data_IF_077668033315
#
_entry.id   IF_077668033315
#
_cell.length_a   1.000
_cell.length_b   1.000
_cell.length_c   1.000
_cell.angle_alpha   90.00
_cell.angle_beta   90.00
_cell.angle_gamma   90.00
#
_symmetry.space_group_name_H-M   'P 1'
#
loop_
_entity.id
_entity.type
_entity.pdbx_description
1 polymer ?
#
# COMPACT_ATOMS: atom_id res chain seq x y z
N UNK A 1 -13.32 16.28 -3.05
CA UNK A 1 -12.56 15.87 -1.69
C UNK A 1 -13.81 15.45 -1.32
N UNK A 2 -14.14 14.41 -1.22
CA UNK A 2 -15.43 13.21 -0.32
C UNK A 2 -15.31 13.61 1.11
N UNK A 3 -15.72 14.52 2.05
CA UNK A 3 -15.43 14.04 3.60
C UNK A 3 -16.74 13.12 3.97
N UNK A 4 -16.06 11.54 4.10
CA UNK A 4 -16.66 10.83 4.57
C UNK A 4 -16.71 10.66 5.76
N UNK A 5 -17.69 10.44 6.67
CA UNK A 5 -17.90 9.99 8.20
C UNK A 5 -16.91 8.71 8.27
N UNK A 6 -16.12 8.95 9.37
CA UNK A 6 -15.16 7.43 9.98
C UNK A 6 -15.52 6.54 10.80
N UNK A 7 -16.84 5.60 10.38
CA UNK A 7 -17.37 4.83 10.91
C UNK A 7 -16.64 3.71 11.39
N UNK A 8 -15.70 3.19 12.97
CA UNK A 8 -15.04 2.31 13.13
C UNK A 8 -15.54 1.07 13.41
N UNK A 9 -14.77 0.26 12.43
CA UNK A 9 -15.37 -1.31 12.57
C UNK A 9 -14.78 -2.08 13.05
N UNK A 10 -15.50 -2.67 14.33
CA UNK A 10 -14.93 -3.19 15.59
C UNK A 10 -15.27 -4.87 14.81
N UNK A 11 -14.21 -5.82 14.84
CA UNK A 11 -14.52 -6.92 13.94
C UNK A 11 -13.95 -8.11 14.80
N UNK A 12 -14.67 -9.15 15.05
CA UNK A 12 -13.90 -10.49 15.58
C UNK A 12 -13.57 -11.35 14.50
N UNK A 13 -12.20 -11.19 14.43
CA UNK A 13 -11.53 -12.40 13.51
C UNK A 13 -12.00 -14.01 13.65
N UNK A 14 -13.09 -14.48 13.44
CA UNK A 14 -13.12 -15.75 13.14
C UNK A 14 -12.77 -16.38 11.80
N UNK A 15 -11.47 -17.23 12.68
CA UNK A 15 -10.92 -18.28 11.22
C UNK A 15 -11.83 -19.39 11.83
N UNK A 16 -12.53 -19.87 10.91
CA UNK A 16 -12.28 -21.65 10.38
C UNK A 16 -11.27 -22.27 10.25
N UNK A 17 -10.78 -22.86 11.41
CA UNK A 17 -9.84 -24.04 10.72
C UNK A 17 -10.97 -25.39 11.09
N UNK A 18 -10.82 -26.50 9.78
CA UNK A 18 -11.05 -27.60 9.91
C UNK A 18 -11.06 -28.21 11.19
N UNK A 19 -12.09 -28.74 11.58
CA UNK A 19 -11.80 -29.20 13.38
C UNK A 19 -10.90 -30.25 13.44
N UNK A 20 -9.68 -29.84 14.35
CA UNK A 20 -8.50 -31.18 15.00
C UNK A 20 -8.41 -31.04 16.05
N UNK A 21 -9.81 -31.62 17.20
CA UNK A 21 -9.54 -31.96 18.45
C UNK A 21 -8.57 -31.49 19.18
N UNK A 22 -9.15 -30.40 20.21
CA UNK A 22 -8.78 -30.46 21.61
C UNK A 22 -7.67 -31.75 22.53
N UNK A 23 -7.00 -31.28 22.93
CA UNK A 23 -6.61 -32.30 23.79
C UNK A 23 -5.55 -31.15 25.21
N UNK A 24 -6.19 -30.86 26.10
CA UNK A 24 -5.92 -30.29 27.05
C UNK A 24 -4.82 -31.19 28.00
N UNK A 25 -3.95 -30.91 28.59
CA UNK A 25 -3.02 -31.17 29.73
C UNK A 25 -2.41 -30.04 30.03
N UNK A 26 -2.88 -29.56 31.39
CA UNK A 26 -2.25 -28.01 31.85
C UNK A 26 -1.10 -29.13 32.79
N UNK A 27 0.01 -28.55 32.29
CA UNK A 27 0.88 -28.45 33.84
C UNK A 27 1.87 -27.27 34.30
N UNK A 28 1.31 -26.12 35.05
CA UNK A 28 1.88 -24.77 35.73
C UNK A 28 3.25 -25.36 35.85
N UNK A 29 3.75 -24.41 34.92
CA UNK A 29 5.40 -23.78 35.12
C UNK A 29 5.62 -22.69 34.23
N UNK A 30 6.18 -21.40 35.34
CA UNK A 30 6.27 -20.38 35.59
C UNK A 30 6.18 -19.81 33.94
N UNK A 31 5.40 -18.55 33.63
CA UNK A 31 5.19 -17.85 32.84
C UNK A 31 6.24 -16.77 32.79
N UNK A 32 7.66 -17.06 33.01
CA UNK A 32 8.70 -16.41 32.08
C UNK A 32 8.44 -15.67 30.95
N UNK A 33 8.07 -14.31 30.70
CA UNK A 33 8.78 -13.53 29.56
C UNK A 33 7.70 -13.34 28.55
N UNK A 34 6.45 -12.89 28.38
CA UNK A 34 6.46 -12.05 27.35
C UNK A 34 6.66 -10.62 27.65
N UNK A 35 8.24 -10.26 27.03
CA UNK A 35 8.33 -8.91 27.42
C UNK A 35 8.31 -8.26 25.96
N UNK A 36 7.29 -7.23 26.32
CA UNK A 36 7.19 -5.95 26.01
C UNK A 36 7.22 -5.13 27.11
N UNK A 37 8.48 -4.67 27.26
CA UNK A 37 9.15 -3.71 28.94
C UNK A 37 8.67 -2.15 28.26
N UNK A 38 8.19 -1.60 28.94
CA UNK A 38 7.94 -0.12 28.31
C UNK A 38 9.12 1.28 29.36
N UNK A 39 8.83 2.01 28.47
CA UNK A 39 9.10 3.24 28.53
C UNK A 39 10.51 4.23 29.10
N UNK A 40 10.46 5.49 28.65
CA UNK A 40 11.79 6.30 28.55
C UNK A 40 12.18 6.26 27.00
N UNK A 41 12.59 6.92 26.82
CA UNK A 41 12.96 7.05 24.88
C UNK A 41 13.29 5.62 24.60
N UNK A 42 12.08 5.26 23.85
CA UNK A 42 11.56 4.01 23.33
C UNK A 42 13.10 3.20 22.70
N UNK A 43 13.15 1.67 23.42
CA UNK A 43 13.97 0.98 22.57
C UNK A 43 13.91 0.98 21.72
N UNK A 44 12.83 0.93 20.87
CA UNK A 44 12.42 1.49 19.25
C UNK A 44 13.49 3.01 19.20
N UNK A 45 13.28 3.61 19.47
CA UNK A 45 14.23 5.04 18.88
C UNK A 45 15.37 4.30 19.26
N UNK A 46 16.12 4.54 20.02
CA UNK A 46 17.63 3.43 20.29
C UNK A 46 17.76 2.40 19.18
N UNK A 47 17.39 1.43 18.81
CA UNK A 47 17.21 1.03 17.39
C UNK A 47 17.26 1.60 16.18
N UNK A 48 16.57 2.47 15.76
CA UNK A 48 16.13 3.37 15.14
C UNK A 48 17.76 4.30 14.70
N UNK A 49 18.06 4.64 15.62
CA UNK A 49 19.46 5.29 15.86
C UNK A 49 20.65 4.44 15.35
N UNK A 50 20.90 2.90 15.97
CA UNK A 50 21.71 2.22 16.10
C UNK A 50 21.79 1.45 14.62
N UNK A 51 20.71 1.83 13.96
CA UNK A 51 20.98 1.56 12.26
C UNK A 51 20.84 2.64 11.52
N UNK A 52 21.05 3.96 12.35
CA UNK A 52 21.76 4.94 11.02
C UNK A 52 20.69 5.48 10.30
N UNK A 53 19.54 5.67 11.49
CA UNK A 53 18.21 6.37 10.43
C UNK A 53 18.49 7.95 10.77
N UNK A 54 18.34 8.51 9.48
CA UNK A 54 18.74 10.28 9.15
C UNK A 54 18.09 10.87 9.90
N UNK A 55 16.54 10.94 10.27
CA UNK A 55 15.66 11.19 10.95
C UNK A 55 14.47 10.65 11.92
N UNK A 56 14.75 10.41 13.50
CA UNK A 56 14.61 9.40 14.23
C UNK A 56 13.29 9.79 14.44
N UNK A 57 12.56 9.64 13.85
CA UNK A 57 10.75 9.44 14.79
C UNK A 57 10.49 7.85 14.61
N UNK A 58 9.72 8.37 16.32
CA UNK A 58 8.87 6.98 16.48
C UNK A 58 7.21 7.38 16.58
N UNK A 59 6.50 6.82 15.35
CA UNK A 59 5.66 7.50 14.58
C UNK A 59 4.36 7.17 15.76
N UNK A 60 4.25 6.52 16.55
CA UNK A 60 3.05 6.51 17.78
C UNK A 60 3.63 6.87 19.51
N UNK A 61 5.16 7.36 19.52
CA UNK A 61 5.22 8.07 20.55
C UNK A 61 4.29 9.38 20.85
N UNK A 62 4.12 9.60 22.04
CA UNK A 62 2.55 10.78 22.51
C UNK A 62 3.32 11.71 23.28
N UNK A 63 2.73 13.15 23.14
CA UNK A 63 3.22 14.06 24.20
C UNK A 63 2.72 14.04 25.55
N UNK A 64 3.15 15.04 26.61
CA UNK A 64 2.34 15.32 27.87
C UNK A 64 0.85 15.59 27.73
N UNK A 65 0.58 16.30 27.03
CA UNK A 65 -0.67 16.65 26.53
C UNK A 65 -1.74 15.43 26.04
N UNK A 66 -1.12 14.65 24.70
CA UNK A 66 -1.85 13.38 24.37
C UNK A 66 -1.85 12.55 26.04
N UNK A 67 -1.32 12.26 26.63
CA UNK A 67 -0.87 11.19 27.68
C UNK A 67 -1.82 11.81 28.42
N UNK A 68 -2.16 13.38 29.41
CA UNK A 68 -3.12 13.53 30.27
C UNK A 68 -4.27 13.30 29.24
N UNK A 69 -5.05 13.56 28.28
CA UNK A 69 -6.40 13.68 27.23
C UNK A 69 -6.89 12.15 27.31
N UNK A 70 -5.92 11.11 26.93
CA UNK A 70 -6.20 9.74 26.93
C UNK A 70 -6.48 9.22 28.44
N UNK A 71 -5.83 9.44 29.22
CA UNK A 71 -6.02 9.62 31.08
C UNK A 71 -7.42 9.70 31.30
N UNK A 72 -8.03 11.20 31.28
CA UNK A 72 -8.83 11.75 31.05
C UNK A 72 -9.88 11.11 30.61
N UNK A 73 -9.76 11.30 29.19
CA UNK A 73 -11.02 11.19 28.66
C UNK A 73 -11.50 9.44 28.39
N UNK A 74 -10.60 8.67 28.84
CA UNK A 74 -10.80 7.24 29.16
C UNK A 74 -10.57 6.91 30.34
N UNK A 75 -10.97 7.42 31.22
CA UNK A 75 -10.84 7.14 32.76
C UNK A 75 -11.99 5.87 33.34
N UNK A 76 -11.57 4.58 33.05
CA UNK A 76 -12.08 3.58 33.17
C UNK A 76 -11.56 2.96 33.72
N UNK A 77 -12.74 1.89 34.97
CA UNK A 77 -11.48 0.78 35.96
C UNK A 77 -11.85 -0.29 35.61
N UNK A 78 -12.54 -0.61 34.43
CA UNK A 78 -12.24 -2.43 33.36
C UNK A 78 -11.20 -1.66 32.95
N UNK A 79 -10.25 -2.71 32.60
CA UNK A 79 -9.63 -2.72 31.60
C UNK A 79 -10.12 -2.87 30.44
N UNK A 80 -11.00 -3.72 29.94
CA UNK A 80 -12.16 -4.02 29.02
C UNK A 80 -12.78 -3.23 28.17
N UNK A 81 -13.64 -1.87 29.01
CA UNK A 81 -14.01 -0.56 29.44
C UNK A 81 -13.51 0.32 28.73
N UNK A 82 -12.12 0.20 29.52
CA UNK A 82 -10.87 1.26 28.71
C UNK A 82 -11.19 1.37 27.08
N UNK A 83 -10.76 0.40 26.68
CA UNK A 83 -10.87 0.16 25.14
C UNK A 83 -11.69 1.06 24.38
N UNK A 84 -12.98 0.23 24.55
CA UNK A 84 -14.29 0.43 23.85
C UNK A 84 -14.45 2.39 24.44
N UNK A 85 -14.22 2.66 25.38
CA UNK A 85 -13.89 4.27 25.58
C UNK A 85 -12.99 4.93 24.87
N UNK A 86 -11.88 4.52 24.74
CA UNK A 86 -11.08 4.93 24.09
C UNK A 86 -11.27 4.99 22.74
N UNK A 87 -11.41 3.87 22.08
CA UNK A 87 -12.29 3.93 20.46
C UNK A 87 -13.60 5.31 20.50
N UNK A 88 -14.42 5.39 21.37
CA UNK A 88 -15.35 6.05 20.96
C UNK A 88 -14.86 7.44 21.32
N UNK A 89 -13.79 7.78 22.34
CA UNK A 89 -13.80 9.16 22.14
C UNK A 89 -12.39 9.58 21.00
N UNK A 90 -11.48 8.85 20.77
CA UNK A 90 -10.67 9.10 19.28
C UNK A 90 -11.67 9.34 18.25
N UNK A 91 -12.82 8.32 18.09
CA UNK A 91 -13.69 8.60 16.76
C UNK A 91 -14.42 9.93 16.70
N UNK A 92 -14.84 10.09 17.91
CA UNK A 92 -16.21 11.11 18.03
C UNK A 92 -15.21 12.60 17.33
N UNK A 93 -16.11 12.69 16.27
CA UNK A 93 -15.35 14.07 15.67
C UNK A 93 -15.49 15.31 16.98
N UNK A 94 -16.55 15.73 17.91
CA UNK A 94 -16.65 16.30 18.90
C UNK A 94 -16.03 16.23 19.84
N UNK A 95 -15.04 15.45 20.32
CA UNK A 95 -13.88 15.18 21.10
C UNK A 95 -12.34 15.45 21.10
N UNK A 96 -12.43 14.61 19.61
CA UNK A 96 -10.83 14.52 19.50
C UNK A 96 -10.76 14.76 18.03
N UNK A 97 -12.15 15.63 17.09
CA UNK A 97 -12.25 16.00 15.68
C UNK A 97 -11.34 16.04 14.83
N UNK A 98 -10.51 14.43 14.56
CA UNK A 98 -9.84 14.69 13.65
C UNK A 98 -10.69 14.10 12.33
N UNK A 99 -9.97 14.56 11.15
CA UNK A 99 -10.20 14.45 9.58
C UNK A 99 -9.85 13.45 8.78
N UNK A 100 -10.18 12.37 7.70
CA UNK A 100 -9.66 11.67 7.34
C UNK A 100 -9.11 12.66 5.89
N UNK A 101 -7.80 12.41 5.74
CA UNK A 101 -6.94 12.98 4.93
C UNK A 101 -5.81 11.91 4.36
N UNK A 102 -6.25 11.02 2.64
CA UNK A 102 -5.50 10.18 2.16
C UNK A 102 -4.04 10.63 1.82
N UNK A 103 -3.67 11.92 1.81
CA UNK A 103 -2.92 12.63 1.52
C UNK A 103 -1.63 12.42 2.27
N UNK A 104 -1.84 12.37 3.73
CA UNK A 104 -0.54 13.19 4.72
C UNK A 104 -0.80 11.84 6.04
N UNK A 105 0.33 11.46 6.22
CA UNK A 105 0.80 10.41 7.01
C UNK A 105 1.11 10.92 8.13
N UNK A 106 1.11 11.44 9.36
CA UNK A 106 1.16 12.66 10.49
C UNK A 106 1.69 11.47 11.46
N UNK A 107 3.09 11.98 12.62
CA UNK A 107 3.00 10.89 14.00
C UNK A 107 1.79 11.08 14.40
N UNK A 108 2.05 10.36 15.97
CA UNK A 108 0.67 10.53 16.52
C UNK A 108 0.38 11.88 17.24
N UNK A 109 1.67 13.05 17.22
CA UNK A 109 1.44 13.93 17.62
C UNK A 109 1.31 15.09 16.64
N UNK A 110 1.78 14.39 15.36
CA UNK A 110 1.29 15.68 14.33
C UNK A 110 -0.50 15.69 14.22
N UNK A 111 -0.70 14.09 14.07
CA UNK A 111 -2.19 14.05 14.34
C UNK A 111 -2.54 14.71 15.21
N UNK A 112 -2.44 14.42 16.42
CA UNK A 112 -3.70 15.44 17.92
C UNK A 112 -3.00 16.85 17.43
N UNK A 113 -2.41 17.12 16.79
CA UNK A 113 -1.92 18.78 16.48
C UNK A 113 -2.91 19.44 15.37
N UNK A 114 -2.68 18.69 14.56
CA UNK A 114 -3.13 18.80 13.02
C UNK A 114 -4.97 18.58 13.01
N UNK A 115 -5.46 17.69 13.84
CA UNK A 115 -6.59 17.05 13.36
C UNK A 115 -6.82 16.41 11.95
N UNK A 116 -6.16 16.24 11.36
CA UNK A 116 -6.01 15.46 10.37
C UNK A 116 -5.44 13.97 10.04
N UNK A 117 -6.11 12.60 9.54
CA UNK A 117 -4.78 11.36 9.66
C UNK A 117 -5.54 10.78 8.32
N UNK A 118 -4.26 9.75 7.74
CA UNK A 118 -4.87 8.95 7.22
C UNK A 118 -4.82 7.53 8.20
N UNK A 119 -5.44 6.22 7.59
CA UNK A 119 -5.51 5.60 8.14
C UNK A 119 -3.84 4.71 8.78
N UNK A 120 -3.00 4.55 8.70
CA UNK A 120 -1.96 4.82 9.48
C UNK A 120 -1.51 5.25 10.69
N UNK A 121 -1.55 6.96 10.32
CA UNK A 121 -1.52 7.86 11.30
C UNK A 121 -2.67 7.93 12.35
N UNK A 122 -3.90 7.61 11.76
CA UNK A 122 -4.82 7.20 13.25
C UNK A 122 -4.31 5.87 13.63
N UNK A 123 -3.91 4.84 12.97
CA UNK A 123 -3.72 3.09 14.01
C UNK A 123 -2.02 3.88 14.91
N UNK A 124 -1.23 4.86 14.50
CA UNK A 124 -0.38 5.11 15.29
C UNK A 124 -0.71 6.13 16.48
N UNK A 125 -1.31 6.91 16.45
CA UNK A 125 -2.52 7.87 17.77
C UNK A 125 -2.83 6.75 18.74
N UNK A 126 -3.74 5.96 18.22
CA UNK A 126 -4.24 4.85 18.90
C UNK A 126 -3.45 4.18 19.39
N UNK A 127 -2.84 3.30 19.01
CA UNK A 127 -2.04 2.56 19.48
C UNK A 127 -1.09 3.27 20.55
N UNK A 128 -0.51 3.98 20.61
CA UNK A 128 -0.16 4.96 21.31
C UNK A 128 -0.58 5.20 22.31
N UNK A 129 -1.72 5.50 22.59
CA UNK A 129 -2.88 6.43 23.84
C UNK A 129 -3.35 4.76 24.42
N UNK A 130 -3.67 3.52 23.51
CA UNK A 130 -3.93 2.29 23.84
C UNK A 130 -2.82 1.67 25.06
N UNK A 131 -1.36 1.86 24.23
CA UNK A 131 -0.40 1.16 25.51
C UNK A 131 0.16 2.29 26.51
N UNK A 132 -0.53 3.47 26.39
CA UNK A 132 -0.40 4.51 27.71
C UNK A 132 -1.17 4.08 28.46
N UNK A 133 -2.22 3.24 27.99
CA UNK A 133 -3.25 2.92 28.88
C UNK A 133 -3.06 1.73 29.63
N UNK A 134 -2.04 1.15 29.37
CA UNK A 134 -1.84 -0.42 29.46
C UNK A 134 -2.86 -1.74 29.02
N UNK A 135 -2.94 -1.16 27.22
CA UNK A 135 -3.91 -1.93 26.42
C UNK A 135 -2.98 -2.41 25.98
N UNK A 136 -2.95 -3.71 25.94
CA UNK A 136 -2.29 -4.67 24.71
C UNK A 136 -2.37 -4.51 23.30
N UNK A 137 -2.52 -3.23 22.91
CA UNK A 137 -2.89 -3.28 21.33
C UNK A 137 -1.33 -3.03 20.33
N UNK A 138 -1.34 -3.44 19.09
CA UNK A 138 -0.48 -3.82 18.05
C UNK A 138 -0.73 -3.81 17.15
N UNK A 139 -0.10 -3.16 15.93
CA UNK A 139 -0.24 -3.00 14.90
C UNK A 139 -0.69 -4.13 13.68
N UNK A 140 -1.88 -4.76 12.97
CA UNK A 140 -2.05 -5.76 11.91
C UNK A 140 -1.99 -5.14 10.51
N UNK A 141 -1.21 -5.68 9.81
CA UNK A 141 -1.29 -5.34 8.25
C UNK A 141 -3.17 -6.66 7.89
N UNK A 142 -3.20 -5.50 6.78
CA UNK A 142 -5.22 -5.70 6.37
C UNK A 142 -5.13 -6.00 5.17
N UNK A 143 -4.62 -7.60 4.54
CA UNK A 143 -4.24 -7.83 3.34
C UNK A 143 -5.75 -8.10 2.82
N UNK A 144 -5.46 -6.70 1.44
CA UNK A 144 -6.61 -6.17 0.92
C UNK A 144 -6.68 -7.33 -0.75
N UNK A 145 -7.74 -7.35 -1.78
CA UNK A 145 -7.40 -7.32 -3.14
C UNK A 145 -6.91 -5.82 -3.59
N UNK A 146 -5.53 -6.04 -4.21
CA UNK A 146 -4.65 -5.05 -4.30
C UNK A 146 -5.60 -4.11 -5.67
N UNK A 147 -5.77 -2.59 -5.01
CA UNK A 147 -6.49 -1.89 -6.01
C UNK A 147 -5.25 -0.96 -6.73
N UNK A 148 -5.33 -0.88 -8.07
CA UNK A 148 -4.50 -0.16 -9.12
C UNK A 148 -4.79 1.12 -9.68
N UNK A 149 -4.42 1.85 -9.09
CA UNK A 149 -4.57 3.25 -9.54
C UNK A 149 -3.39 3.72 -10.17
N UNK A 150 -3.71 4.61 -11.42
CA UNK A 150 -2.54 5.16 -12.54
C UNK A 150 -2.27 6.57 -11.99
N UNK A 151 -1.30 7.31 -11.80
CA UNK A 151 -1.74 8.03 -11.59
C UNK A 151 -0.51 9.07 -12.59
N UNK A 152 -0.51 9.57 -13.43
CA UNK A 152 0.95 9.59 -14.50
C UNK A 152 1.22 8.59 -14.91
N UNK A 153 2.80 8.39 -14.76
CA UNK A 153 3.60 7.29 -15.20
C UNK A 153 3.58 6.02 -13.35
N UNK A 154 3.08 6.55 -12.20
CA UNK A 154 2.91 5.69 -11.77
C UNK A 154 1.77 5.25 -11.09
N UNK A 155 2.04 3.96 -10.42
CA UNK A 155 0.60 2.97 -10.43
C UNK A 155 1.09 2.92 -9.20
N UNK A 156 0.07 3.53 -8.04
CA UNK A 156 -0.39 2.91 -6.55
C UNK A 156 -0.70 1.92 -6.33
N UNK A 157 -0.12 1.51 -5.58
CA UNK A 157 -1.10 -0.26 -4.65
C UNK A 157 -0.82 0.55 -3.22
N UNK A 158 -1.64 0.93 -2.27
CA UNK A 158 -2.17 0.93 -1.37
C UNK A 158 -2.56 -0.34 -0.04
N UNK A 159 -1.64 -0.61 0.79
CA UNK A 159 -1.83 -1.25 1.94
C UNK A 159 -2.65 -0.97 2.98
N UNK A 160 -2.83 -1.15 3.52
CA UNK A 160 -3.51 -1.32 4.81
C UNK A 160 -2.76 -1.80 6.26
N UNK A 161 -3.25 -0.30 7.24
CA UNK A 161 -3.02 -1.06 8.51
C UNK A 161 -3.59 -0.67 9.61
N UNK A 162 -4.55 -1.44 10.40
CA UNK A 162 -5.29 -1.51 11.56
C UNK A 162 -4.33 -1.92 12.68
N UNK A 163 -5.75 -1.91 13.89
CA UNK A 163 -5.26 -1.83 15.42
C UNK A 163 -5.51 -3.51 15.45
N UNK A 164 -4.53 -4.58 16.33
CA UNK A 164 -5.14 -5.66 16.94
C UNK A 164 -4.86 -5.51 18.29
N UNK A 165 -6.13 -6.26 19.22
CA UNK A 165 -6.04 -5.72 20.66
C UNK A 165 -6.29 -7.17 20.95
N UNK A 166 -5.75 -7.77 21.86
CA UNK A 166 -5.57 -8.77 22.68
C UNK A 166 -4.82 -10.30 22.17
N UNK A 167 -4.88 -11.01 22.41
CA UNK A 167 -4.86 -12.57 22.46
C UNK A 167 -4.35 -13.03 20.56
N UNK A 168 -3.65 -12.96 19.84
CA UNK A 168 -3.24 -13.24 18.10
C UNK A 168 -4.61 -14.37 17.73
N UNK A 169 -5.01 -14.91 18.69
CA UNK A 169 -6.03 -15.86 18.33
C UNK A 169 -7.44 -15.93 18.10
N UNK A 170 -8.01 -14.90 19.13
CA UNK A 170 -9.18 -13.93 19.45
C UNK A 170 -9.07 -12.85 19.21
N UNK A 171 -8.27 -12.03 18.47
CA UNK A 171 -7.70 -10.75 18.28
C UNK A 171 -9.44 -9.53 18.04
N UNK A 172 -9.49 -8.81 18.66
CA UNK A 172 -10.35 -7.86 18.21
C UNK A 172 -9.15 -7.02 16.72
N UNK A 173 -9.55 -6.79 15.98
CA UNK A 173 -9.22 -5.72 15.21
C UNK A 173 -10.11 -4.81 15.12
N UNK A 174 -9.83 -3.19 14.87
CA UNK A 174 -9.99 -1.88 15.10
C UNK A 174 -9.66 -1.20 13.35
N UNK A 175 -10.48 -0.90 12.79
CA UNK A 175 -10.59 -0.41 11.94
C UNK A 175 -10.56 1.12 11.74
N UNK A 176 -9.77 1.69 11.01
CA UNK A 176 -9.87 3.24 10.85
C UNK A 176 -10.19 3.79 9.51
N UNK A 177 -10.18 2.77 8.69
CA UNK A 177 -9.93 3.15 7.02
C UNK A 177 -11.85 3.23 6.73
N UNK A 178 -11.97 4.06 5.57
CA UNK A 178 -13.44 4.32 4.80
C UNK A 178 -13.89 3.19 3.93
N UNK A 179 -13.40 2.09 3.88
CA UNK A 179 -13.91 1.34 3.35
C UNK A 179 -14.72 -0.23 3.68
N UNK A 180 -15.66 0.07 3.32
CA UNK A 180 -16.94 -0.79 3.66
C UNK A 180 -16.54 -2.51 3.01
N UNK A 181 -15.72 -3.01 2.58
CA UNK A 181 -15.95 -4.59 2.11
C UNK A 181 -15.89 -5.65 3.18
N UNK A 182 -16.76 -6.92 2.65
CA UNK A 182 -16.45 -7.82 3.86
C UNK A 182 -15.99 -8.98 3.96
N UNK A 183 -15.08 -9.01 2.92
CA UNK A 183 -14.75 -10.15 2.18
C UNK A 183 -13.56 -10.72 3.05
N UNK A 184 -13.90 -11.47 4.01
CA UNK A 184 -12.65 -12.26 4.93
C UNK A 184 -11.17 -12.21 5.20
N UNK A 185 -11.02 -10.94 5.90
CA UNK A 185 -9.91 -10.25 6.10
C UNK A 185 -9.34 -11.64 6.83
N UNK A 186 -7.78 -10.67 6.05
CA UNK A 186 -6.50 -11.99 6.21
C UNK A 186 -5.55 -10.83 7.14
N UNK A 187 -5.42 -10.86 8.26
CA UNK A 187 -4.52 -9.66 9.81
C UNK A 187 -3.74 -10.33 9.75
N UNK A 188 -2.67 -10.07 9.86
CA UNK A 188 -1.37 -10.31 10.20
C UNK A 188 -0.78 -8.99 10.98
N UNK A 189 -0.35 -9.74 12.53
CA UNK A 189 0.22 -9.13 13.41
C UNK A 189 2.00 -8.45 12.57
N UNK A 190 1.98 -7.01 12.47
CA UNK A 190 3.31 -6.69 12.09
C UNK A 190 4.67 -5.94 13.65
N UNK A 191 5.22 -5.80 13.37
CA UNK A 191 6.32 -5.36 14.14
C UNK A 191 5.95 -3.75 14.53
N UNK A 192 6.92 -3.24 15.72
CA UNK A 192 6.66 -1.96 15.37
C UNK A 192 7.66 -1.50 14.92
N UNK A 193 8.55 -2.03 14.28
CA UNK A 193 9.54 -1.54 13.60
C UNK A 193 8.96 -2.07 11.78
N UNK A 194 8.12 -2.42 11.81
CA UNK A 194 7.42 -2.73 10.13
C UNK A 194 6.35 -1.24 10.29
N UNK A 195 5.91 -1.23 11.29
CA UNK A 195 4.99 0.10 11.23
C UNK A 195 5.44 0.92 11.38
N UNK A 196 6.77 1.17 11.55
CA UNK A 196 7.77 2.40 11.57
C UNK A 196 8.01 2.45 10.59
N UNK A 197 8.73 1.19 10.11
CA UNK A 197 9.07 1.12 8.27
C UNK A 197 8.09 1.45 7.24
N UNK A 198 6.50 1.43 7.57
CA UNK A 198 5.71 1.56 6.51
C UNK A 198 5.13 3.53 7.27
N UNK A 199 5.31 3.99 8.06
CA UNK A 199 5.40 5.68 8.00
C UNK A 199 6.00 6.04 7.18
N UNK A 200 7.94 5.65 7.60
CA UNK A 200 8.38 6.55 6.29
C UNK A 200 8.20 6.37 5.04
N UNK A 201 7.86 4.63 4.54
CA UNK A 201 7.32 4.46 3.21
C UNK A 201 6.63 5.60 2.84
N UNK A 202 5.65 5.63 3.56
CA UNK A 202 4.42 6.50 2.95
C UNK A 202 5.05 8.29 2.92
N UNK A 203 5.45 8.60 3.72
CA UNK A 203 6.53 9.79 3.68
C UNK A 203 7.29 9.97 2.25
N UNK A 204 8.19 8.88 2.41
CA UNK A 204 8.88 8.93 1.26
C UNK A 204 7.55 8.93 0.08
N UNK A 205 6.45 8.32 -0.45
CA UNK A 205 5.26 8.18 -1.21
C UNK A 205 4.79 9.89 -1.25
N UNK A 206 4.80 10.31 -0.48
CA UNK A 206 4.13 11.45 -0.20
C UNK A 206 5.15 12.70 -1.11
N UNK A 207 6.30 12.70 -0.62
CA UNK A 207 7.16 13.25 -1.10
C UNK A 207 7.61 12.97 -2.70
N UNK A 208 7.40 11.95 -3.35
CA UNK A 208 7.89 11.31 -4.46
C UNK A 208 6.47 11.94 -4.89
N UNK A 209 5.54 11.97 -4.37
CA UNK A 209 4.24 12.72 -5.67
C UNK A 209 3.57 14.04 -5.75
N UNK A 210 4.40 14.98 -4.74
CA UNK A 210 4.87 15.96 -4.42
C UNK A 210 6.33 16.21 -5.30
N UNK A 211 6.70 15.74 -6.01
CA UNK A 211 7.60 15.87 -7.01
C UNK A 211 9.00 15.89 -6.09
N UNK A 212 9.24 15.79 -4.65
CA UNK A 212 10.54 16.22 -4.02
C UNK A 212 11.67 14.66 -3.87
N UNK A 213 11.96 15.01 -5.16
CA UNK A 213 12.65 12.90 -5.63
C UNK A 213 13.63 12.89 -4.40
N UNK A 214 14.55 13.92 -4.11
CA UNK A 214 15.59 13.73 -2.97
C UNK A 214 14.79 13.43 -1.69
N UNK A 215 14.42 14.37 -1.33
CA UNK A 215 13.47 13.80 0.00
C UNK A 215 13.04 12.76 0.12
N UNK A 216 12.07 12.03 -0.86
CA UNK A 216 11.16 11.05 -1.30
C UNK A 216 12.72 9.76 -1.16
N UNK A 217 13.75 10.06 -1.72
CA UNK A 217 14.60 8.76 -1.33
C UNK A 217 15.21 9.14 0.18
N UNK A 218 15.92 10.10 0.09
CA UNK A 218 16.05 10.08 2.14
C UNK A 218 14.83 9.14 2.37
N UNK A 219 13.97 9.32 3.00
CA UNK A 219 12.68 8.81 3.62
C UNK A 219 12.67 7.24 3.25
N UNK A 220 12.86 6.86 1.92
CA UNK A 220 12.79 5.24 1.74
C UNK A 220 14.16 5.09 1.90
N UNK A 221 15.16 5.05 2.17
CA UNK A 221 16.98 4.72 2.15
C UNK A 221 16.70 4.63 3.88
N UNK A 222 15.61 5.29 4.54
CA UNK A 222 15.37 5.04 6.30
C UNK A 222 14.45 3.56 6.47
N UNK A 223 13.66 3.74 5.70
CA UNK A 223 12.69 2.87 5.59
C UNK A 223 13.26 1.34 5.15
N UNK A 224 13.95 1.44 4.35
CA UNK A 224 14.39 0.03 3.84
C UNK A 224 15.52 -0.56 4.67
N UNK A 225 16.25 0.56 5.62
CA UNK A 225 17.00 0.54 6.84
C UNK A 225 16.29 -0.44 8.10
N UNK A 226 15.59 0.63 8.66
CA UNK A 226 14.26 0.53 9.30
C UNK A 226 13.64 -0.96 9.29
N UNK A 227 13.32 -1.56 8.48
CA UNK A 227 13.00 -2.80 8.03
C UNK A 227 13.40 -3.54 6.81
N UNK A 228 14.32 -4.05 6.53
CA UNK A 228 15.12 -4.77 5.20
C UNK A 228 14.70 -5.89 4.44
N UNK A 229 13.07 -6.38 5.81
CA UNK A 229 12.24 -7.37 4.52
C UNK A 229 10.93 -6.64 4.40
N UNK A 230 10.85 -5.34 4.37
CA UNK A 230 9.37 -4.64 3.84
C UNK A 230 9.80 -4.39 2.38
N UNK A 231 9.18 -5.17 1.71
CA UNK A 231 9.53 -5.53 0.08
C UNK A 231 8.71 -3.92 -0.67
N UNK A 232 7.52 -3.48 0.05
CA UNK A 232 7.06 -2.26 -0.30
C UNK A 232 8.09 -1.10 -0.78
N UNK A 233 8.71 -0.79 0.59
CA UNK A 233 9.75 0.04 0.79
C UNK A 233 10.71 0.27 0.15
N UNK A 234 11.17 -1.19 -0.66
CA UNK A 234 12.26 -1.62 -1.87
C UNK A 234 11.40 -1.14 -2.76
N UNK A 235 10.48 -1.34 -3.09
CA UNK A 235 9.63 -1.04 -4.78
C UNK A 235 9.79 0.77 -4.34
N UNK A 236 9.18 1.28 -3.53
CA UNK A 236 9.13 2.33 -3.49
C UNK A 236 10.33 3.18 -3.30
N UNK A 237 11.23 2.85 -2.78
CA UNK A 237 13.04 3.28 -3.47
C UNK A 237 12.96 3.19 -4.49
N UNK A 238 12.99 2.23 -5.13
CA UNK A 238 13.38 2.40 -6.74
C UNK A 238 12.78 2.94 -7.81
N UNK A 239 11.14 3.10 -7.19
CA UNK A 239 10.46 4.12 -8.40
C UNK A 239 11.08 5.29 -7.62
N UNK A 240 11.25 5.87 -6.61
CA UNK A 240 11.75 7.58 -6.54
C UNK A 240 12.93 7.73 -6.98
N UNK A 241 14.34 6.05 -6.55
CA UNK A 241 15.45 6.46 -7.63
C UNK A 241 15.34 6.72 -8.78
N UNK A 242 14.77 5.74 -9.20
CA UNK A 242 14.46 6.12 -11.42
C UNK A 242 13.85 7.04 -11.46
N UNK A 243 13.06 7.98 -10.97
CA UNK A 243 12.48 9.28 -10.48
C UNK A 243 13.72 10.10 -11.01
N UNK A 244 14.78 9.85 -9.80
CA UNK A 244 15.73 11.19 -9.53
C UNK A 244 16.81 10.70 -10.26
N UNK A 245 16.53 10.19 -11.61
CA UNK A 245 18.04 9.64 -12.71
C UNK A 245 18.76 8.67 -11.80
N UNK A 246 18.21 7.73 -10.81
CA UNK A 246 19.60 6.95 -10.20
C UNK A 246 19.00 5.44 -11.04
N UNK A 247 19.17 4.91 -12.08
CA UNK A 247 19.07 3.94 -12.74
C UNK A 247 19.37 2.74 -12.00
N UNK A 248 20.70 2.52 -11.80
CA UNK A 248 21.82 1.33 -11.59
C UNK A 248 20.92 0.99 -10.10
N UNK A 249 21.02 2.17 -9.30
CA UNK A 249 20.49 2.09 -7.81
C UNK A 249 18.63 1.30 -7.91
N UNK A 250 18.39 2.14 -8.36
CA UNK A 250 16.62 1.92 -8.75
C UNK A 250 16.45 0.01 -9.05
N UNK A 251 17.47 -0.20 -9.83
CA UNK A 251 17.35 -1.65 -10.55
C UNK A 251 18.10 -2.30 -9.45
N UNK A 252 18.92 -2.06 -8.32
CA UNK A 252 19.38 -2.82 -7.10
C UNK A 252 18.09 -2.72 -6.20
N UNK A 253 17.51 -2.03 -6.20
CA UNK A 253 16.70 -1.62 -5.10
C UNK A 253 15.13 -2.51 -5.28
N UNK A 254 14.74 -2.98 -7.02
CA UNK A 254 13.55 -3.80 -7.37
C UNK A 254 14.67 -5.17 -7.27
N UNK A 255 15.35 -5.35 -7.29
CA UNK A 255 15.99 -6.93 -7.37
C UNK A 255 16.24 -7.22 -5.83
N UNK A 256 16.63 -6.52 -5.20
CA UNK A 256 16.41 -6.22 -3.40
C UNK A 256 14.72 -7.05 -3.03
N UNK A 257 14.07 -6.47 -3.48
CA UNK A 257 12.22 -6.20 -3.44
C UNK A 257 12.37 -7.69 -3.92
N UNK A 258 12.55 -8.27 -4.95
CA UNK A 258 12.73 -9.46 -5.90
C UNK A 258 12.73 -10.84 -4.67
N UNK A 259 14.08 -10.81 -4.61
CA UNK A 259 14.98 -11.42 -3.33
C UNK A 259 14.12 -12.00 -2.52
N UNK A 260 13.01 -10.78 -1.61
CA UNK A 260 12.60 -11.22 -0.45
C UNK A 260 10.93 -11.57 -1.10
N UNK A 261 10.43 -10.99 -2.06
CA UNK A 261 9.28 -11.49 -2.96
C UNK A 261 9.44 -11.93 -4.05
N UNK A 262 9.84 -13.30 -4.66
CA UNK A 262 10.23 -13.59 -6.26
C UNK A 262 8.83 -13.55 -7.26
N UNK A 263 7.68 -13.35 -6.08
CA UNK A 263 6.31 -13.42 -7.28
C UNK A 263 5.54 -12.07 -7.00
N UNK A 264 6.21 -10.79 -6.26
CA UNK A 264 5.95 -9.52 -6.14
C UNK A 264 5.80 -8.41 -7.64
N UNK A 265 4.16 -8.63 -7.98
CA UNK A 265 4.51 -7.92 -8.88
C UNK A 265 4.70 -6.85 -9.46
N UNK A 266 4.48 -5.37 -8.34
CA UNK A 266 4.66 -4.65 -8.37
C UNK A 266 6.52 -4.22 -8.51
N UNK A 267 6.95 -5.24 -8.27
CA UNK A 267 8.58 -5.11 -8.18
C UNK A 267 9.08 -5.46 -9.56
N UNK A 268 8.45 -6.72 -10.62
CA UNK A 268 8.24 -7.22 -11.47
C UNK A 268 8.42 -6.26 -12.69
N UNK A 269 6.81 -5.40 -12.37
CA UNK A 269 6.48 -4.49 -13.38
C UNK A 269 7.09 -3.47 -13.63
N UNK A 270 7.64 -2.96 -12.30
CA UNK A 270 8.56 -1.44 -12.19
C UNK A 270 9.96 -1.55 -12.89
N UNK A 271 10.91 -2.95 -12.52
CA UNK A 271 11.78 -4.01 -13.10
C UNK A 271 11.75 -4.06 -14.27
N UNK A 272 10.98 -4.45 -14.78
CA UNK A 272 10.35 -4.45 -16.54
C UNK A 272 10.62 -3.19 -17.23
N UNK A 273 9.81 -1.97 -16.69
CA UNK A 273 9.57 -0.72 -16.64
C UNK A 273 11.26 0.01 -17.30
N UNK A 274 11.93 -0.34 -16.11
CA UNK A 274 13.47 0.07 -16.05
C UNK A 274 14.22 -0.57 -17.28
N UNK A 275 14.06 -1.58 -17.09
CA UNK A 275 15.02 -2.50 -18.13
C UNK A 275 14.36 -2.09 -19.46
N UNK A 276 13.59 -2.42 -19.82
CA UNK A 276 12.84 -1.44 -21.26
C UNK A 276 13.51 -0.02 -21.55
N UNK A 277 13.54 0.88 -20.93
CA UNK A 277 13.80 2.06 -20.75
C UNK A 277 14.88 2.33 -20.81
N UNK A 278 16.08 1.58 -20.50
CA UNK A 278 17.73 1.01 -20.64
C UNK A 278 17.78 -0.24 -21.88
N UNK A 279 17.09 -0.10 -22.97
CA UNK A 279 17.13 -1.38 -23.63
C UNK A 279 17.03 -2.68 -23.70
N UNK A 280 16.92 -2.78 -22.50
CA UNK A 280 17.39 -4.55 -22.19
C UNK A 280 15.71 -4.96 -22.41
N UNK A 281 14.89 -5.17 -22.99
CA UNK A 281 13.64 -5.33 -24.07
C UNK A 281 13.28 -7.04 -23.80
N UNK A 282 14.68 -7.96 -23.85
CA UNK A 282 14.07 -9.07 -23.61
C UNK A 282 13.75 -9.76 -22.28
N UNK A 283 14.65 -8.86 -21.70
CA UNK A 283 14.54 -9.16 -19.92
C UNK A 283 13.63 -8.29 -19.57
N UNK A 284 12.84 -7.75 -19.85
CA UNK A 284 11.75 -7.22 -19.62
C UNK A 284 10.25 -7.63 -20.40
N UNK A 285 10.37 -8.26 -20.98
CA UNK A 285 9.52 -9.34 -21.48
C UNK A 285 9.26 -10.67 -20.37
N UNK A 286 10.61 -11.01 -20.16
CA UNK A 286 10.82 -12.30 -19.02
C UNK A 286 10.13 -11.85 -17.80
N UNK A 287 10.56 -11.07 -17.25
CA UNK A 287 9.44 -10.34 -16.19
C UNK A 287 8.61 -9.58 -16.40
N UNK A 288 7.71 -9.89 -17.07
CA UNK A 288 6.59 -9.13 -17.49
C UNK A 288 5.58 -10.40 -17.54
N UNK A 289 6.19 -11.49 -18.14
CA UNK A 289 5.55 -12.99 -18.46
C UNK A 289 5.51 -13.57 -17.09
N UNK A 290 6.71 -13.06 -16.07
CA UNK A 290 6.68 -13.77 -14.66
C UNK A 290 5.62 -13.58 -14.06
N UNK A 291 5.61 -11.77 -14.22
CA UNK A 291 4.67 -11.43 -13.61
C UNK A 291 2.89 -11.67 -13.89
N UNK A 292 3.10 -11.93 -15.32
CA UNK A 292 1.71 -12.54 -15.63
C UNK A 292 1.16 -13.86 -14.95
N UNK A 293 2.29 -14.68 -14.34
CA UNK A 293 2.28 -16.09 -14.13
C UNK A 293 1.72 -15.82 -12.58
N UNK A 294 1.58 -14.85 -12.02
CA UNK A 294 1.55 -15.04 -10.05
C UNK A 294 0.33 -14.49 -10.02
N UNK A 295 -0.56 -14.89 -10.51
CA UNK A 295 -2.11 -14.43 -10.15
C UNK A 295 -2.08 -12.70 -10.31
N UNK A 296 -1.10 -12.31 -10.98
CA UNK A 296 -1.27 -10.44 -10.92
C UNK A 296 -2.33 -10.33 -11.71
N UNK A 297 -3.31 -9.41 -10.84
CA UNK A 297 -4.22 -8.63 -11.47
C UNK A 297 -4.73 -7.15 -11.99
N UNK A 298 -3.10 -7.06 -11.79
CA UNK A 298 -2.59 -5.42 -12.61
C UNK A 298 -2.62 -5.53 -14.00
N UNK A 299 -4.13 -4.29 -14.11
CA UNK A 299 -4.39 -4.61 -15.91
C UNK A 299 -2.40 -4.11 -16.29
N UNK A 300 -1.84 -2.94 -16.31
CA UNK A 300 -0.83 -2.59 -16.93
C UNK A 300 0.07 -3.31 -17.20
N UNK A 301 0.61 -4.57 -16.20
CA UNK A 301 1.28 -6.03 -16.67
C UNK A 301 0.70 -6.17 -18.07
N UNK A 302 -0.13 -6.35 -18.14
CA UNK A 302 -1.01 -7.13 -19.48
C UNK A 302 -0.47 -5.87 -20.72
N UNK A 303 -1.02 -4.60 -20.59
CA UNK A 303 -1.14 -3.59 -21.48
C UNK A 303 0.65 -3.74 -21.79
N UNK A 304 1.05 -3.39 -21.36
CA UNK A 304 2.91 -3.91 -21.23
C UNK A 304 3.34 -5.20 -22.14
N UNK A 305 2.89 -6.21 -21.69
CA UNK A 305 3.32 -7.11 -22.40
C UNK A 305 2.59 -7.31 -23.96
N UNK A 306 1.29 -6.65 -23.56
CA UNK A 306 0.64 -6.58 -25.14
C UNK A 306 1.03 -5.50 -26.10
N UNK A 307 1.84 -4.15 -25.51
CA UNK A 307 2.68 -3.40 -25.93
C UNK A 307 3.90 -3.95 -27.06
N UNK A 308 4.32 -4.71 -26.34
CA UNK A 308 5.75 -5.60 -26.57
C UNK A 308 5.60 -6.18 -27.76
N UNK A 309 4.14 -7.22 -27.60
CA UNK A 309 3.83 -8.12 -28.78
C UNK A 309 3.56 -7.55 -30.11
N UNK A 310 2.97 -6.04 -29.81
CA UNK A 310 2.50 -5.04 -30.88
C UNK A 310 3.91 -4.79 -31.23
N UNK A 311 4.55 -4.36 -30.61
CA UNK A 311 5.95 -4.27 -31.64
C UNK A 311 6.62 -4.66 -32.19
N UNK A 312 6.94 -6.57 -31.81
CA UNK A 312 7.31 -7.18 -32.38
C UNK A 312 6.32 -8.09 -33.66
N UNK A 313 5.27 -7.33 -33.75
CA UNK A 313 4.19 -7.70 -34.49
C UNK A 313 3.66 -8.64 -34.70
N UNK A 314 3.74 -9.33 -33.13
CA UNK A 314 2.72 -10.69 -32.45
C UNK A 314 1.41 -9.82 -32.04
N UNK A 315 0.48 -9.80 -33.11
CA UNK A 315 -0.66 -9.48 -33.50
C UNK A 315 -1.86 -10.12 -32.54
N UNK A 316 -1.82 -11.86 -32.26
CA UNK A 316 -2.70 -11.75 -32.05
C UNK A 316 -2.50 -11.90 -30.24
N UNK A 317 -0.98 -12.27 -30.35
CA UNK A 317 -0.71 -12.08 -29.17
C UNK A 317 -0.78 -10.80 -28.39
N UNK A 318 -1.01 -9.68 -29.15
CA UNK A 318 -0.84 -8.42 -28.06
C UNK A 318 -2.86 -8.12 -27.61
N UNK A 319 -3.27 -8.48 -29.09
CA UNK A 319 -5.14 -9.02 -28.70
C UNK A 319 -5.31 -9.53 -27.55
N UNK A 320 -4.29 -11.35 -27.16
CA UNK A 320 -4.75 -11.53 -25.67
C UNK A 320 -4.42 -10.68 -24.82
N UNK A 321 -3.23 -10.17 -24.49
CA UNK A 321 -3.22 -9.63 -23.35
C UNK A 321 -3.57 -8.23 -23.41
N UNK A 322 -4.28 -7.45 -24.13
CA UNK A 322 -5.18 -6.02 -23.94
C UNK A 322 -6.31 -6.80 -23.46
N UNK A 323 -7.00 -8.20 -23.92
CA UNK A 323 -8.23 -8.66 -23.96
C UNK A 323 -8.42 -9.02 -22.21
N UNK A 324 -7.25 -9.39 -22.16
CA UNK A 324 -6.55 -9.73 -20.26
C UNK A 324 -6.88 -8.72 -19.43
N UNK A 325 -6.13 -7.48 -20.11
CA UNK A 325 -5.95 -6.01 -19.26
C UNK A 325 -7.55 -5.75 -19.32
N UNK A 326 -8.25 -5.82 -20.17
CA UNK A 326 -10.16 -5.26 -20.28
C UNK A 326 -10.59 -5.99 -19.12
N UNK A 327 -10.08 -7.32 -19.53
CA UNK A 327 -11.04 -8.07 -18.59
C UNK A 327 -10.67 -7.80 -16.80
N UNK A 328 -9.74 -6.97 -16.84
CA UNK A 328 -9.11 -6.90 -15.12
C UNK A 328 -9.39 -5.28 -14.69
N UNK A 329 -9.55 -4.59 -15.91
CA UNK A 329 -9.95 -3.54 -15.71
C UNK A 329 -11.07 -2.70 -16.35
N UNK A 330 -12.22 -2.72 -16.39
CA UNK A 330 -13.84 -2.45 -16.88
C UNK A 330 -13.73 -1.21 -17.44
N UNK A 331 -12.85 -0.04 -17.00
CA UNK A 331 -13.02 1.20 -17.53
C UNK A 331 -12.01 2.02 -17.88
N UNK A 332 -11.24 1.60 -18.64
CA UNK A 332 -9.69 2.19 -19.20
C UNK A 332 -9.69 2.51 -20.43
N UNK A 333 -9.74 3.65 -21.30
CA UNK A 333 -9.11 3.85 -22.75
C UNK A 333 -8.15 3.64 -23.42
N UNK A 334 -7.27 3.07 -22.65
CA UNK A 334 -5.95 2.42 -23.04
C UNK A 334 -6.05 1.25 -24.03
N UNK A 335 -7.03 -0.17 -23.37
CA UNK A 335 -7.07 -0.92 -23.41
C UNK A 335 -7.96 -0.97 -24.70
N UNK A 336 -8.90 -0.37 -25.00
CA UNK A 336 -9.65 -0.07 -26.23
C UNK A 336 -8.62 0.50 -27.30
N UNK A 337 -8.19 1.56 -27.10
CA UNK A 337 -7.56 1.93 -28.08
C UNK A 337 -6.03 0.94 -28.47
N UNK A 338 -5.66 0.26 -27.99
CA UNK A 338 -4.83 -0.75 -28.04
C UNK A 338 -5.20 -1.77 -29.09
N UNK A 339 -6.40 -2.46 -28.95
CA UNK A 339 -7.09 -3.04 -29.94
C UNK A 339 -7.85 -2.23 -30.62
N UNK A 340 -8.24 -1.27 -30.93
CA UNK A 340 -7.94 -0.13 -31.64
C UNK A 340 -6.88 -0.57 -32.77
N UNK A 341 -5.43 -0.16 -32.33
CA UNK A 341 -4.26 -0.46 -33.18
C UNK A 341 -4.16 -1.25 -33.71
N UNK A 342 -3.86 -3.07 -32.83
CA UNK A 342 -4.46 -4.52 -33.38
C UNK A 342 -4.89 -4.12 -34.75
N UNK A 343 -6.23 -4.12 -34.71
CA UNK A 343 -7.46 -4.22 -36.10
C UNK A 343 -7.35 -3.36 -37.03
N UNK A 344 -6.20 -2.02 -36.86
CA UNK A 344 -6.05 -1.43 -38.08
C UNK A 344 -4.81 -2.25 -38.67
N UNK A 345 -3.94 -2.27 -38.02
CA UNK A 345 -2.76 -2.95 -38.26
C UNK A 345 -3.33 -4.46 -39.21
N UNK A 346 -4.50 -4.84 -39.23
CA UNK A 346 -4.87 -5.96 -39.26
C UNK A 346 -5.75 -5.80 -40.83
N UNK A 347 -5.88 -4.33 -41.23
CA UNK A 347 -6.69 -4.03 -42.20
C UNK A 347 -8.28 -3.80 -41.64
N UNK A 348 -8.66 -4.09 -40.74
CA UNK A 348 -9.78 -3.97 -39.79
C UNK A 348 -10.65 -2.58 -39.63
N UNK A 349 -10.35 -1.76 -40.61
CA UNK A 349 -10.51 -0.10 -39.83
C UNK A 349 -11.77 0.01 -39.28
N UNK A 350 -12.92 -0.09 -40.27
CA UNK A 350 -14.21 0.17 -39.22
C UNK A 350 -14.43 -0.52 -38.07
N UNK A 351 -13.74 -1.63 -37.78
CA UNK A 351 -13.26 -2.38 -36.50
C UNK A 351 -12.85 -1.23 -35.49
N UNK A 352 -11.49 -0.93 -35.93
CA UNK A 352 -10.52 0.36 -35.46
C UNK A 352 -11.08 1.41 -35.05
N UNK A 353 -12.20 1.92 -35.95
CA UNK A 353 -12.78 3.22 -35.90
C UNK A 353 -13.99 2.77 -34.53
N UNK A 354 -14.47 2.47 -34.25
CA UNK A 354 -15.12 1.57 -33.21
C UNK A 354 -14.75 1.58 -31.97
N UNK A 355 -13.57 1.15 -31.92
CA UNK A 355 -12.63 0.83 -30.68
C UNK A 355 -11.88 2.50 -30.14
N UNK A 356 -11.76 2.82 -31.42
CA UNK A 356 -10.95 4.60 -31.00
C UNK A 356 -11.79 5.42 -30.28
N UNK A 357 -13.29 5.26 -30.88
CA UNK A 357 -14.60 6.38 -30.60
C UNK A 357 -14.90 5.81 -29.07
N UNK A 358 -14.99 4.50 -28.79
CA UNK A 358 -14.96 4.11 -27.66
C UNK A 358 -13.61 4.79 -26.48
N UNK A 359 -12.57 4.88 -26.95
CA UNK A 359 -11.11 5.38 -26.21
C UNK A 359 -11.24 6.86 -26.13
N UNK A 360 -12.05 7.65 -27.02
CA UNK A 360 -12.25 8.83 -26.71
C UNK A 360 -13.03 9.17 -25.84
N UNK A 361 -14.37 8.65 -25.89
CA UNK A 361 -15.37 8.69 -24.90
C UNK A 361 -14.94 8.26 -23.54
N UNK A 362 -14.00 7.46 -23.42
CA UNK A 362 -13.71 7.20 -21.79
C UNK A 362 -12.50 7.68 -21.48
N UNK A 363 -11.70 8.80 -22.52
CA UNK A 363 -10.45 9.25 -22.13
C UNK A 363 -10.29 10.69 -23.09
N UNK A 364 -11.25 11.43 -23.13
CA UNK A 364 -11.25 12.86 -24.26
C UNK A 364 -9.86 13.14 -24.90
N UNK A 365 -9.00 13.82 -24.05
CA UNK A 365 -7.76 14.25 -23.88
C UNK A 365 -6.39 13.16 -23.35
N UNK A 366 -5.22 13.89 -23.89
CA UNK A 366 -4.41 13.14 -23.38
C UNK A 366 -3.54 12.14 -22.83
N UNK A 367 -4.00 11.07 -24.07
CA UNK A 367 -3.52 9.80 -24.06
C UNK A 367 -2.60 9.43 -25.65
N UNK A 368 -1.59 9.78 -25.82
CA UNK A 368 -0.46 9.25 -26.74
C UNK A 368 -1.24 8.54 -28.01
N UNK A 369 -1.56 7.45 -27.73
CA UNK A 369 -2.21 6.21 -28.43
C UNK A 369 -3.28 6.75 -28.90
N UNK A 370 -4.06 7.09 -28.61
CA UNK A 370 -5.57 7.81 -28.90
C UNK A 370 -5.16 8.95 -29.89
N UNK A 371 -4.37 9.90 -29.90
CA UNK A 371 -4.23 10.86 -30.60
C UNK A 371 -3.35 9.91 -31.88
N UNK A 372 -2.77 9.36 -31.59
CA UNK A 372 -1.50 8.68 -32.98
C UNK A 372 -2.84 8.15 -34.10
N UNK A 373 -3.79 7.11 -33.09
CA UNK A 373 -4.67 6.43 -34.09
C UNK A 373 -5.77 7.27 -34.33
N UNK A 374 -6.04 8.44 -34.07
CA UNK A 374 -6.98 9.39 -34.62
C UNK A 374 -6.20 10.04 -36.07
N UNK A 375 -5.22 10.19 -36.02
CA UNK A 375 -4.57 10.91 -36.78
C UNK A 375 -4.15 9.82 -38.39
N UNK A 376 -4.13 8.76 -37.63
CA UNK A 376 -3.63 7.39 -39.01
C UNK A 376 -5.33 7.73 -39.37
N UNK A 377 -6.39 7.25 -38.65
CA UNK A 377 -7.51 7.45 -38.96
C UNK A 377 -7.78 8.61 -39.73
N UNK A 378 -7.84 9.88 -39.81
CA UNK A 378 -8.46 10.46 -40.19
C UNK A 378 -7.37 10.99 -41.58
N UNK A 379 -6.36 10.36 -41.73
CA UNK A 379 -5.71 10.94 -42.73
C UNK A 379 -5.91 10.02 -43.94
N UNK A 380 -6.67 9.14 -43.94
CA UNK A 380 -6.74 7.94 -44.79
C UNK A 380 -8.20 7.84 -46.13
#
# INVERSE_FOLDING_TARGET
MTTGDIEPRVEYCRRNYPAAAALLAALALGCTSTGVRETGESALQRELERRGVSRVVVPFALNEEMVAWARDSASETLRERRLDRLVEVVMDTALLGVEYETGHTGSAVEVFENRTANCLAFTQMFVGMARELDLPAYFVEVAHVENFERSGDLIVVSDHVAVGFGPRHTMRVIDFGQRQEDDGWRVNPISDLTATALFYSNRGAEALRAGHLDEAVAWLEDAVRIDPELTSAWVNLGVSQRRNGRAEAAEASYRRALEIDPRGGSALANLAVLLRINGRTDESEELLRLAATTRNRNPFTYIALGDLSLRYGRLDEAERFYNRARRLGPDEAAPAAALGEVLLRRGERRAAEKLLRRAQRLQPDGDQRIDRLARLLAGA
#
